data_IF_528865757354
#
_entry.id   IF_528865757354
#
_cell.length_a   1.000
_cell.length_b   1.000
_cell.length_c   1.000
_cell.angle_alpha   90.00
_cell.angle_beta   90.00
_cell.angle_gamma   90.00
#
_symmetry.space_group_name_H-M   'P 1'
#
loop_
_entity.id
_entity.type
_entity.pdbx_description
1 polymer ?
#
# COMPACT_ATOMS: atom_id res chain seq x y z
N UNK A 1 36.18 46.00 -37.13
CA UNK A 1 36.45 44.95 -36.37
C UNK A 1 35.14 44.54 -36.21
N UNK A 2 34.97 43.24 -36.73
CA UNK A 2 33.51 42.48 -36.91
C UNK A 2 33.35 42.07 -35.36
N UNK A 3 31.97 42.80 -34.95
CA UNK A 3 31.88 41.29 -33.77
C UNK A 3 30.60 40.77 -33.80
N UNK A 4 30.53 39.54 -33.97
CA UNK A 4 29.18 38.57 -34.91
C UNK A 4 28.83 38.27 -33.48
N UNK A 5 27.37 38.83 -33.22
CA UNK A 5 26.50 38.23 -32.18
C UNK A 5 25.44 37.44 -32.99
N UNK A 6 25.83 36.30 -32.25
CA UNK A 6 24.90 35.06 -33.26
C UNK A 6 23.77 35.13 -32.07
N UNK A 7 22.52 35.74 -32.42
CA UNK A 7 20.79 35.53 -32.40
C UNK A 7 20.36 33.68 -32.42
N UNK A 8 19.99 33.21 -31.57
CA UNK A 8 19.14 32.27 -31.65
C UNK A 8 17.89 32.24 -32.44
N UNK A 9 17.43 31.50 -33.87
CA UNK A 9 16.64 31.50 -34.60
C UNK A 9 14.85 31.55 -33.36
N UNK A 10 14.73 32.60 -33.85
CA UNK A 10 12.91 32.83 -33.35
C UNK A 10 11.77 32.10 -34.44
N UNK A 11 10.77 30.64 -33.90
CA UNK A 11 10.20 30.39 -34.01
C UNK A 11 9.11 29.79 -32.93
N UNK A 12 8.19 29.59 -32.63
CA UNK A 12 6.86 30.34 -32.90
C UNK A 12 5.75 30.29 -32.04
N UNK A 13 4.90 30.41 -31.30
CA UNK A 13 3.44 30.39 -30.76
C UNK A 13 2.96 31.61 -31.06
N UNK A 14 1.58 31.24 -31.88
CA UNK A 14 0.64 32.16 -32.21
C UNK A 14 -0.47 32.38 -30.75
N UNK A 15 -0.60 33.29 -29.86
CA UNK A 15 -1.85 33.92 -29.67
C UNK A 15 -2.92 33.16 -28.72
N UNK A 16 -4.34 34.55 -28.29
CA UNK A 16 -3.84 34.04 -26.76
C UNK A 16 -5.39 33.25 -26.60
N UNK A 17 -6.19 32.69 -25.73
CA UNK A 17 -7.21 33.30 -25.24
C UNK A 17 -7.32 32.21 -24.35
N UNK A 18 -7.34 32.65 -22.78
CA UNK A 18 -8.25 32.55 -21.70
C UNK A 18 -9.41 31.93 -21.43
N UNK A 19 -9.39 30.54 -21.04
CA UNK A 19 -10.28 29.38 -21.22
C UNK A 19 -11.61 30.05 -20.42
N UNK A 20 -12.88 29.58 -21.35
CA UNK A 20 -13.87 30.23 -20.93
C UNK A 20 -14.08 29.41 -19.28
N UNK A 21 -14.54 29.42 -18.26
CA UNK A 21 -14.89 29.03 -17.55
C UNK A 21 -16.85 28.97 -17.49
N UNK A 22 -16.95 27.44 -18.35
CA UNK A 22 -18.17 27.37 -18.05
C UNK A 22 -17.64 25.76 -19.01
N UNK A 23 -17.81 24.57 -18.28
CA UNK A 23 -18.05 23.21 -17.76
C UNK A 23 -19.54 22.98 -18.64
N UNK A 24 -19.77 22.48 -19.92
CA UNK A 24 -21.49 22.08 -19.93
C UNK A 24 -21.87 21.46 -18.76
N UNK A 25 -23.27 21.65 -17.97
CA UNK A 25 -24.12 20.96 -16.88
C UNK A 25 -24.67 19.52 -17.33
N UNK A 26 -24.54 19.11 -18.28
CA UNK A 26 -25.28 18.19 -18.69
C UNK A 26 -24.11 16.60 -18.62
N UNK A 27 -22.99 16.57 -18.02
CA UNK A 27 -21.82 15.70 -18.29
C UNK A 27 -21.88 15.09 -16.83
N UNK A 28 -23.07 14.93 -16.41
CA UNK A 28 -23.17 13.98 -15.17
C UNK A 28 -23.53 12.80 -15.71
N UNK A 29 -22.85 12.26 -16.59
CA UNK A 29 -23.01 10.26 -16.85
C UNK A 29 -22.31 9.73 -15.86
N UNK A 30 -23.06 9.58 -15.01
CA UNK A 30 -22.60 8.48 -13.62
C UNK A 30 -22.64 7.08 -14.48
N UNK A 31 -21.17 7.44 -14.91
CA UNK A 31 -20.50 6.13 -15.23
C UNK A 31 -20.29 5.02 -13.86
N UNK A 32 -21.90 4.30 -13.36
CA UNK A 32 -21.71 3.57 -12.20
C UNK A 32 -21.13 2.21 -12.63
N UNK A 33 -19.99 2.05 -12.89
CA UNK A 33 -19.32 0.79 -12.82
C UNK A 33 -17.93 1.36 -11.38
N UNK A 34 -18.99 0.79 -10.24
CA UNK A 34 -17.81 0.56 -8.98
C UNK A 34 -17.37 -0.28 -9.19
N UNK A 35 -16.04 -0.42 -9.08
CA UNK A 35 -14.79 -1.30 -8.86
C UNK A 35 -15.36 -2.36 -8.13
N UNK A 36 -14.79 -3.47 -7.94
CA UNK A 36 -15.63 -4.67 -8.06
C UNK A 36 -15.82 -4.79 -6.63
N UNK A 37 -14.86 -4.29 -5.23
CA UNK A 37 -15.05 -4.13 -3.89
C UNK A 37 -15.71 -2.62 -3.66
N UNK A 38 -16.01 -1.80 -4.12
CA UNK A 38 -16.80 -0.77 -3.69
C UNK A 38 -18.36 -1.31 -3.07
N UNK A 39 -18.81 -2.30 -3.14
CA UNK A 39 -19.81 -2.91 -2.64
C UNK A 39 -19.73 -3.62 -1.41
N UNK A 40 -18.94 -2.85 -0.42
CA UNK A 40 -18.34 -3.66 1.04
C UNK A 40 -19.23 -2.93 1.96
N UNK A 41 -20.18 -3.21 2.58
CA UNK A 41 -21.19 -2.93 3.46
C UNK A 41 -20.11 -2.87 4.70
N UNK A 42 -19.98 -1.59 5.78
CA UNK A 42 -19.44 -1.77 6.74
C UNK A 42 -20.30 -2.35 8.08
N UNK A 43 -20.15 -3.69 7.58
CA UNK A 43 -19.83 -4.39 9.05
C UNK A 43 -18.38 -4.72 9.64
N UNK A 44 -18.54 -4.09 10.55
CA UNK A 44 -17.34 -4.54 11.98
C UNK A 44 -17.57 -5.71 12.26
N UNK A 45 -16.45 -6.50 11.72
CA UNK A 45 -16.48 -8.06 12.10
C UNK A 45 -16.01 -7.79 13.67
N UNK A 46 -16.46 -7.11 14.93
CA UNK A 46 -15.92 -8.16 16.10
C UNK A 46 -16.76 -9.99 15.76
N UNK A 47 -15.39 -10.71 16.35
CA UNK A 47 -15.96 -11.86 16.25
C UNK A 47 -16.08 -12.55 14.62
N UNK A 48 -14.87 -13.45 14.03
CA UNK A 48 -14.96 -14.49 13.94
C UNK A 48 -13.24 -14.61 14.09
N UNK A 49 -12.51 -15.07 14.73
CA UNK A 49 -11.10 -15.31 15.15
C UNK A 49 -11.28 -16.90 15.58
N UNK A 50 -12.57 -17.65 14.93
CA UNK A 50 -12.57 -18.86 15.22
C UNK A 50 -12.72 -20.01 14.39
N UNK A 51 -11.88 -20.85 14.11
CA UNK A 51 -12.26 -21.97 13.19
C UNK A 51 -11.41 -21.43 11.61
N UNK A 52 -10.39 -21.00 11.48
CA UNK A 52 -9.16 -21.00 10.39
C UNK A 52 -8.67 -22.98 10.77
N UNK A 53 -9.47 -23.87 10.15
CA UNK A 53 -8.88 -25.01 9.62
C UNK A 53 -7.44 -25.14 9.67
N UNK A 54 -6.60 -25.56 10.62
CA UNK A 54 -5.10 -25.56 10.82
C UNK A 54 -4.79 -26.23 9.60
N UNK A 55 -4.20 -25.88 8.21
CA UNK A 55 -3.82 -26.67 7.00
C UNK A 55 -2.57 -27.17 7.48
N UNK A 56 -2.42 -27.97 7.96
CA UNK A 56 -1.41 -28.97 8.33
C UNK A 56 -0.26 -28.89 7.21
N UNK A 57 0.14 -28.12 6.37
CA UNK A 57 1.31 -27.57 5.26
C UNK A 57 2.42 -28.32 5.58
N UNK A 58 2.96 -29.64 5.13
CA UNK A 58 3.95 -30.82 5.69
C UNK A 58 4.84 -29.68 4.89
N UNK A 59 6.53 -29.06 5.59
CA UNK A 59 7.27 -28.36 4.79
C UNK A 59 7.81 -29.70 3.54
N UNK A 60 7.92 -29.06 2.15
CA UNK A 60 8.81 -29.56 1.19
C UNK A 60 9.88 -29.54 1.69
N UNK A 61 11.08 -30.22 0.87
CA UNK A 61 12.44 -30.38 1.24
C UNK A 61 12.75 -28.87 0.46
N UNK A 62 13.22 -27.75 0.92
CA UNK A 62 13.43 -26.90 0.66
C UNK A 62 12.54 -25.46 1.14
N UNK A 63 11.29 -25.68 1.07
CA UNK A 63 10.60 -24.80 1.63
C UNK A 63 10.67 -24.05 3.18
N UNK A 64 10.71 -22.51 2.66
CA UNK A 64 11.16 -21.41 3.43
C UNK A 64 9.91 -21.78 4.90
N UNK A 65 10.92 -21.74 5.87
CA UNK A 65 9.66 -22.04 7.44
C UNK A 65 10.34 -20.88 8.14
N UNK A 66 9.41 -19.62 8.77
CA UNK A 66 9.30 -19.06 9.85
C UNK A 66 9.94 -19.83 10.98
N UNK A 67 10.82 -19.35 11.66
CA UNK A 67 11.29 -19.43 13.35
C UNK A 67 10.53 -19.99 14.21
N UNK A 68 10.33 -21.03 15.21
CA UNK A 68 9.36 -21.40 16.00
C UNK A 68 9.01 -20.25 17.00
N UNK A 69 10.24 -19.91 17.40
CA UNK A 69 10.33 -18.53 18.63
C UNK A 69 9.14 -17.31 17.74
N UNK A 70 9.10 -17.29 16.28
CA UNK A 70 8.27 -16.29 16.28
C UNK A 70 6.71 -16.77 16.30
N UNK A 71 6.35 -17.93 15.65
CA UNK A 71 5.29 -18.56 15.21
C UNK A 71 4.52 -19.42 17.00
N UNK A 72 4.86 -19.54 17.96
CA UNK A 72 4.78 -19.99 19.04
C UNK A 72 4.48 -18.53 20.01
N UNK A 73 4.89 -17.53 19.68
CA UNK A 73 4.84 -15.72 20.15
C UNK A 73 3.17 -15.58 20.56
N UNK A 74 2.61 -15.05 21.35
CA UNK A 74 1.21 -14.86 21.12
C UNK A 74 1.41 -13.35 20.38
N UNK A 75 -0.21 -13.11 20.49
CA UNK A 75 -0.11 -11.81 18.73
C UNK A 75 0.69 -10.79 19.70
N UNK A 76 0.41 -10.39 21.28
CA UNK A 76 1.18 -8.82 21.42
C UNK A 76 2.53 -8.92 21.88
N UNK A 77 3.00 -10.02 22.03
CA UNK A 77 4.30 -10.21 21.78
C UNK A 77 5.11 -10.52 20.05
N UNK A 78 4.50 -10.89 19.19
CA UNK A 78 4.72 -10.57 17.76
C UNK A 78 4.68 -9.05 17.51
N UNK A 79 3.36 -8.34 18.10
CA UNK A 79 3.55 -6.69 17.84
C UNK A 79 4.85 -5.85 18.47
N UNK A 80 5.09 -6.46 19.66
CA UNK A 80 6.28 -5.44 20.63
C UNK A 80 7.67 -6.38 19.77
N UNK A 81 7.17 -7.30 19.43
CA UNK A 81 8.43 -7.69 18.59
C UNK A 81 8.63 -6.98 17.22
N UNK A 82 7.91 -6.78 16.52
CA UNK A 82 7.77 -6.16 14.97
C UNK A 82 7.94 -5.05 15.49
N UNK A 83 7.48 -3.57 16.47
CA UNK A 83 7.83 -2.28 16.52
C UNK A 83 9.04 -2.33 17.05
N UNK A 84 9.84 -3.16 17.94
CA UNK A 84 11.46 -3.37 17.87
C UNK A 84 11.77 -3.65 17.21
N UNK A 85 12.01 -4.36 16.27
CA UNK A 85 12.64 -4.39 15.34
C UNK A 85 12.68 -3.54 14.27
N UNK A 86 11.27 -2.95 13.91
CA UNK A 86 10.90 -1.63 13.16
C UNK A 86 11.86 -0.86 13.39
N UNK A 87 11.69 -0.42 14.58
CA UNK A 87 12.59 0.95 15.32
C UNK A 87 14.20 0.35 15.41
N UNK A 88 14.80 -0.49 15.50
CA UNK A 88 16.12 -1.08 14.77
C UNK A 88 16.49 -1.17 13.35
N UNK A 89 15.89 -1.14 12.33
CA UNK A 89 15.95 -1.25 10.96
C UNK A 89 15.70 0.38 10.74
N UNK A 90 14.84 1.04 10.88
CA UNK A 90 14.52 2.52 9.89
C UNK A 90 14.34 3.61 10.89
N UNK A 91 14.73 3.45 12.17
CA UNK A 91 15.23 4.28 13.17
C UNK A 91 13.31 4.42 14.27
N UNK A 92 13.35 5.72 14.84
CA UNK A 92 12.49 5.98 15.59
C UNK A 92 10.89 5.83 15.34
N UNK A 93 10.94 5.83 14.27
CA UNK A 93 9.14 5.77 13.02
C UNK A 93 8.44 4.65 13.42
N UNK A 94 7.39 4.83 14.39
CA UNK A 94 6.58 3.47 14.70
C UNK A 94 6.33 2.97 13.24
N UNK A 95 5.42 1.35 13.34
CA UNK A 95 4.98 1.37 11.88
C UNK A 95 3.79 1.54 12.13
N UNK A 96 2.94 1.53 10.93
CA UNK A 96 1.53 1.83 10.50
C UNK A 96 0.84 0.61 11.12
N UNK A 97 -0.23 0.96 11.99
CA UNK A 97 -0.98 -0.38 11.58
C UNK A 97 -1.29 -1.41 10.75
N UNK A 98 -1.84 -0.88 9.59
CA UNK A 98 -1.83 -1.64 8.46
C UNK A 98 -0.42 -2.21 8.30
N UNK A 99 0.89 -1.78 8.29
CA UNK A 99 1.96 -2.75 8.33
C UNK A 99 2.19 -3.51 9.27
N UNK A 100 1.84 -3.57 10.36
CA UNK A 100 1.79 -4.47 11.42
C UNK A 100 1.02 -5.14 10.30
N UNK A 101 -0.67 -5.14 11.04
CA UNK A 101 -1.22 -6.61 10.89
C UNK A 101 -0.81 -7.30 9.61
N UNK A 102 -0.78 -6.78 8.56
CA UNK A 102 0.27 -7.45 7.01
C UNK A 102 0.96 -8.44 7.40
N UNK A 103 1.75 -7.50 7.92
CA UNK A 103 2.97 -8.76 8.40
C UNK A 103 2.64 -9.84 9.52
N UNK A 104 1.68 -9.89 10.98
CA UNK A 104 1.43 -10.38 11.36
C UNK A 104 0.45 -11.69 10.46
N UNK A 105 -0.10 -11.14 9.41
CA UNK A 105 -1.01 -12.24 9.01
C UNK A 105 0.32 -12.82 7.79
N UNK A 106 0.95 -12.13 7.48
CA UNK A 106 2.07 -13.29 7.03
C UNK A 106 2.77 -14.36 7.92
N UNK A 107 3.38 -14.13 9.12
CA UNK A 107 3.71 -14.93 9.93
C UNK A 107 2.37 -15.92 9.85
N UNK A 108 1.62 -15.72 10.10
CA UNK A 108 0.18 -16.87 9.81
C UNK A 108 -0.47 -17.34 9.08
N UNK A 109 0.85 -17.34 7.66
CA UNK A 109 0.70 -17.78 6.41
C UNK A 109 -0.24 -17.38 5.56
N UNK A 110 -0.90 -16.79 6.14
CA UNK A 110 -2.28 -15.94 5.12
C UNK A 110 -1.99 -15.08 4.18
N UNK A 111 -2.35 -15.75 2.71
CA UNK A 111 -2.22 -14.51 1.69
C UNK A 111 -2.90 -13.67 1.76
N UNK A 112 -1.89 -12.20 1.80
CA UNK A 112 -2.60 -10.92 2.14
C UNK A 112 -2.52 -10.26 0.99
N UNK A 113 -4.04 -8.97 1.05
CA UNK A 113 -4.23 -8.35 -0.29
C UNK A 113 -4.39 -7.15 0.68
N UNK A 114 -3.25 -5.94 0.18
CA UNK A 114 -3.57 -4.78 1.20
C UNK A 114 -3.96 -3.70 0.47
N UNK A 115 -5.04 -2.98 0.19
CA UNK A 115 -5.31 -1.60 -0.39
C UNK A 115 -5.11 -0.46 0.39
N UNK A 116 -3.93 0.01 -0.20
CA UNK A 116 -3.07 1.09 0.48
C UNK A 116 -2.52 2.61 -0.29
N UNK A 117 -2.71 3.67 0.13
CA UNK A 117 -2.13 4.54 -0.87
C UNK A 117 -0.62 4.99 -1.05
N UNK A 118 -0.16 6.09 -1.43
CA UNK A 118 1.23 6.03 -2.06
C UNK A 118 2.00 6.71 -0.48
N UNK A 119 2.71 6.43 0.12
CA UNK A 119 3.48 6.98 1.40
C UNK A 119 3.25 6.15 2.26
N UNK A 120 2.14 5.01 2.09
CA UNK A 120 1.85 4.55 3.31
C UNK A 120 3.50 3.37 3.72
N UNK A 121 4.01 3.12 3.12
CA UNK A 121 5.19 1.94 3.37
C UNK A 121 4.78 0.96 2.97
N UNK A 122 4.48 0.55 2.19
CA UNK A 122 3.93 -0.84 1.39
C UNK A 122 5.20 -1.52 1.27
N UNK A 123 6.69 -1.10 1.41
CA UNK A 123 7.37 -2.03 0.99
C UNK A 123 8.28 -2.75 2.35
N UNK A 124 7.94 -2.24 3.57
CA UNK A 124 8.38 -1.94 5.08
C UNK A 124 7.68 -3.45 4.97
N UNK A 125 6.38 -3.98 4.51
CA UNK A 125 5.53 -5.30 4.86
C UNK A 125 6.99 -6.53 4.30
N UNK A 126 7.13 -6.41 3.17
CA UNK A 126 8.17 -7.20 3.02
C UNK A 126 9.04 -7.71 3.07
N UNK A 127 9.68 -6.71 4.04
CA UNK A 127 11.40 -6.48 4.32
C UNK A 127 11.68 -7.37 5.53
#
# INVERSE_FOLDING_TARGET
MVNTQVNPPSCGYDRPDMFPSTLPEDAIGSTEDPLPFENVVEHHPEELFSGGSGRVIKNKPGQLTLNKNITEMTQDQQIEMLKNRSAKVYGPQAPKQVQLESVIDLIYRRDTFVLAGTGVGKSRIAE
#
